data_IF_608636915362
#
_entry.id   IF_608636915362
#
_cell.length_a   1.000
_cell.length_b   1.000
_cell.length_c   1.000
_cell.angle_alpha   90.00
_cell.angle_beta   90.00
_cell.angle_gamma   90.00
#
_symmetry.space_group_name_H-M   'P 1'
#
loop_
_entity.id
_entity.type
_entity.pdbx_description
1 polymer ?
#
# COMPACT_ATOMS: atom_id res chain seq x y z
N UNK A 1 -8.14 22.07 1.21
CA UNK A 1 -7.05 20.96 2.36
C UNK A 1 -7.16 19.85 2.73
N UNK A 2 -8.42 19.28 2.44
CA UNK A 2 -8.80 18.08 2.57
C UNK A 2 -8.23 16.58 1.63
N UNK A 3 -8.65 17.30 0.06
CA UNK A 3 -7.52 16.85 -0.97
C UNK A 3 -5.86 16.31 -0.78
N UNK A 4 -5.50 17.54 0.07
CA UNK A 4 -4.02 17.11 0.20
C UNK A 4 -3.77 16.21 1.51
N UNK A 5 -4.78 16.15 2.44
CA UNK A 5 -4.62 14.93 3.69
C UNK A 5 -5.53 13.82 2.97
N UNK A 6 -6.04 13.25 2.21
CA UNK A 6 -6.36 11.93 1.26
C UNK A 6 -5.22 11.66 0.98
N UNK A 7 -4.08 12.47 0.44
CA UNK A 7 -2.87 11.93 -0.19
C UNK A 7 -2.25 11.76 0.87
N UNK A 8 -1.85 12.44 1.72
CA UNK A 8 -0.30 12.35 2.91
C UNK A 8 -0.76 11.27 4.15
N UNK A 9 -2.16 11.70 4.59
CA UNK A 9 -2.45 11.16 5.78
C UNK A 9 -2.60 9.47 5.53
N UNK A 10 -3.21 8.69 4.16
CA UNK A 10 -2.82 7.11 4.14
C UNK A 10 -1.20 6.84 3.98
N UNK A 11 -1.06 7.45 3.41
CA UNK A 11 1.02 6.88 2.88
C UNK A 11 1.63 7.38 4.73
N UNK A 12 0.90 8.14 5.05
CA UNK A 12 1.96 8.68 6.43
C UNK A 12 1.84 7.68 7.75
N UNK A 13 0.03 7.40 7.97
CA UNK A 13 -0.30 6.20 8.50
C UNK A 13 0.73 5.00 8.25
N UNK A 14 0.17 4.29 7.20
CA UNK A 14 0.99 2.73 6.63
C UNK A 14 2.32 3.15 6.65
N UNK A 15 3.12 4.10 6.85
CA UNK A 15 4.42 4.31 6.91
C UNK A 15 5.13 4.55 8.25
N UNK A 16 4.16 5.02 9.09
CA UNK A 16 4.00 4.89 10.81
C UNK A 16 4.26 3.64 11.14
N UNK A 17 3.20 3.24 10.91
CA UNK A 17 3.05 1.57 11.28
C UNK A 17 3.87 0.46 11.32
N UNK A 18 4.66 0.37 9.99
CA UNK A 18 5.63 -0.13 9.98
C UNK A 18 7.16 0.27 10.11
N UNK A 19 7.02 1.80 10.46
CA UNK A 19 8.15 2.45 11.10
C UNK A 19 8.71 1.78 12.45
N UNK A 20 7.05 2.01 13.34
CA UNK A 20 7.32 1.38 14.68
C UNK A 20 7.40 -0.32 15.14
N UNK A 21 6.71 -0.83 14.01
CA UNK A 21 7.07 -2.18 13.90
C UNK A 21 8.33 -2.23 13.71
N UNK A 22 9.13 -1.71 12.38
CA UNK A 22 10.62 -1.95 12.66
C UNK A 22 11.47 -1.47 13.67
N UNK A 23 11.13 0.29 13.86
CA UNK A 23 12.25 0.26 15.37
C UNK A 23 11.94 0.02 16.34
N UNK A 24 11.43 -0.92 16.66
CA UNK A 24 11.00 -1.58 17.80
C UNK A 24 10.90 -2.63 18.33
N UNK A 25 11.21 -3.56 16.59
CA UNK A 25 11.72 -5.17 16.71
C UNK A 25 12.74 -5.36 17.38
N UNK A 26 13.25 -6.52 18.07
CA UNK A 26 13.95 -6.74 19.06
C UNK A 26 15.31 -7.11 18.32
N UNK A 27 14.96 -7.07 17.24
CA UNK A 27 16.50 -7.34 15.53
C UNK A 27 16.24 -6.30 15.56
N UNK A 28 16.04 -4.94 15.77
CA UNK A 28 16.65 -3.64 15.23
C UNK A 28 17.96 -3.27 14.72
N UNK A 29 18.68 -3.36 15.75
CA UNK A 29 19.73 -2.98 16.19
C UNK A 29 20.95 -4.16 15.35
N UNK A 30 20.19 -5.05 15.21
CA UNK A 30 21.32 -6.26 14.48
C UNK A 30 20.98 -6.72 13.37
N UNK A 31 20.07 -5.43 12.42
CA UNK A 31 19.73 -5.70 11.01
C UNK A 31 21.50 -4.88 9.90
N UNK A 32 21.86 -5.63 9.02
CA UNK A 32 22.77 -5.15 8.83
C UNK A 32 22.95 -5.48 7.17
N UNK A 33 23.34 -4.54 6.46
CA UNK A 33 23.26 -4.03 4.98
C UNK A 33 23.14 -5.60 4.13
N UNK A 34 24.40 -6.26 4.36
CA UNK A 34 24.34 -7.56 4.20
C UNK A 34 23.25 -8.39 4.21
N UNK A 35 22.74 -8.51 5.08
CA UNK A 35 21.31 -9.38 5.06
C UNK A 35 20.01 -8.67 3.97
N UNK A 36 20.23 -7.75 3.47
CA UNK A 36 19.36 -7.45 2.49
C UNK A 36 18.98 -8.21 1.28
N UNK A 37 18.05 -9.26 0.73
CA UNK A 37 17.83 -9.72 -0.50
C UNK A 37 17.72 -11.44 -0.18
N UNK A 38 17.89 -11.61 1.24
CA UNK A 38 18.04 -13.04 1.69
C UNK A 38 16.37 -13.30 1.45
N UNK A 39 15.40 -12.44 1.53
CA UNK A 39 13.79 -13.35 1.32
C UNK A 39 13.12 -13.23 2.60
N UNK A 40 13.44 -13.10 3.71
CA UNK A 40 13.24 -13.12 4.94
C UNK A 40 12.74 -11.64 5.71
N UNK A 41 11.73 -11.89 6.67
CA UNK A 41 11.23 -10.66 7.64
C UNK A 41 12.61 -9.93 8.09
N UNK A 42 14.23 -10.55 8.51
CA UNK A 42 15.21 -9.62 9.11
C UNK A 42 15.83 -8.92 7.79
N UNK A 43 15.39 -9.57 6.07
CA UNK A 43 16.34 -9.11 5.33
C UNK A 43 15.07 -7.80 4.70
N UNK A 44 14.01 -7.80 4.85
CA UNK A 44 13.05 -7.13 4.60
C UNK A 44 13.00 -5.47 5.51
N UNK A 45 13.25 -5.77 6.95
CA UNK A 45 13.83 -5.45 8.26
C UNK A 45 14.78 -4.31 7.58
N UNK A 46 15.81 -4.83 7.13
CA UNK A 46 17.08 -4.19 7.22
C UNK A 46 16.63 -3.48 5.89
N UNK A 47 16.51 -3.87 4.81
CA UNK A 47 15.82 -2.79 3.51
C UNK A 47 15.27 -1.89 3.99
N UNK A 48 13.65 -1.79 4.38
CA UNK A 48 13.10 -0.50 4.93
C UNK A 48 14.17 0.33 5.76
N UNK A 49 14.86 -0.32 6.72
CA UNK A 49 15.76 0.73 7.78
C UNK A 49 16.49 1.54 6.63
N UNK A 50 17.43 0.91 6.29
CA UNK A 50 18.12 1.54 4.98
C UNK A 50 17.55 2.24 3.71
N UNK A 51 16.53 2.44 2.92
CA UNK A 51 15.59 2.60 2.14
C UNK A 51 14.61 3.60 2.58
N UNK A 52 14.26 3.44 3.68
CA UNK A 52 13.43 4.78 3.98
C UNK A 52 12.69 5.94 3.89
N UNK A 53 13.15 6.52 3.44
CA UNK A 53 13.35 8.08 2.58
C UNK A 53 12.81 7.55 1.17
N UNK A 54 13.30 6.92 0.60
CA UNK A 54 12.73 6.26 -0.95
C UNK A 54 11.45 5.62 -0.64
N UNK A 55 11.16 4.96 0.11
CA UNK A 55 10.26 4.10 0.25
C UNK A 55 9.07 4.70 0.84
N UNK A 56 9.45 6.23 1.55
CA UNK A 56 7.98 6.99 1.66
C UNK A 56 7.91 7.80 0.94
N UNK A 57 8.65 8.23 -0.42
CA UNK A 57 8.64 9.10 -1.64
C UNK A 57 7.78 8.26 -2.42
N UNK A 58 8.11 6.76 -2.78
CA UNK A 58 7.58 5.78 -3.50
C UNK A 58 5.92 5.55 -3.21
N UNK A 59 6.11 5.80 -1.81
CA UNK A 59 4.42 5.55 -1.38
C UNK A 59 3.64 6.55 -1.14
N UNK A 60 4.19 7.64 -1.26
CA UNK A 60 3.37 8.70 -2.01
C UNK A 60 3.02 8.96 -3.42
N UNK A 61 4.09 8.67 -4.22
CA UNK A 61 3.90 8.94 -5.78
C UNK A 61 2.80 7.44 -5.89
N UNK A 62 2.41 6.44 -5.14
CA UNK A 62 1.34 5.36 -5.32
C UNK A 62 0.26 6.10 -4.86
N UNK A 63 0.24 7.19 -4.01
CA UNK A 63 -0.82 7.26 -3.54
C UNK A 63 -1.82 7.93 -4.07
N UNK A 64 -1.02 9.04 -5.02
CA UNK A 64 -1.39 9.99 -5.67
C UNK A 64 -1.47 9.58 -7.43
N UNK A 65 -0.90 8.76 -8.14
CA UNK A 65 -0.84 8.00 -8.91
C UNK A 65 -1.71 6.85 -9.62
N UNK A 66 -2.00 6.30 -8.07
CA UNK A 66 -2.49 5.34 -8.22
C UNK A 66 -4.11 4.75 -7.32
N UNK A 67 -3.64 4.98 -6.16
CA UNK A 67 -4.66 4.67 -4.85
C UNK A 67 -6.10 5.97 -5.19
N UNK A 68 -5.37 7.32 -5.23
CA UNK A 68 -6.54 8.04 -5.42
C UNK A 68 -7.13 8.04 -6.99
N UNK A 69 -6.93 8.06 -7.49
CA UNK A 69 -7.29 7.80 -9.34
C UNK A 69 -8.28 6.88 -9.34
N UNK A 70 -8.10 5.37 -8.81
CA UNK A 70 -8.92 3.84 -8.11
C UNK A 70 -10.14 4.57 -7.62
N UNK A 71 -9.49 5.13 -6.18
CA UNK A 71 -10.81 4.73 -5.42
C UNK A 71 -11.99 6.14 -5.93
N UNK A 72 -11.25 7.63 -6.67
CA UNK A 72 -11.89 8.26 -7.38
C UNK A 72 -13.12 7.45 -8.38
N UNK A 73 -12.21 6.50 -9.31
CA UNK A 73 -13.11 5.82 -10.26
C UNK A 73 -14.07 4.75 -9.18
N UNK A 74 -13.74 4.10 -8.44
CA UNK A 74 -14.40 3.17 -7.42
C UNK A 74 -15.62 4.13 -7.20
N UNK A 75 -15.87 5.22 -6.58
CA UNK A 75 -17.19 5.54 -5.81
C UNK A 75 -18.38 5.79 -6.34
N UNK A 76 -18.01 6.26 -8.15
CA UNK A 76 -18.96 6.48 -9.03
C UNK A 76 -19.57 4.98 -9.19
N UNK A 77 -18.95 3.84 -9.22
CA UNK A 77 -19.37 2.63 -9.73
C UNK A 77 -20.40 1.45 -8.83
N UNK A 78 -20.40 0.39 -9.39
CA UNK A 78 -21.57 -0.26 -8.62
C UNK A 78 -21.08 -1.15 -7.47
N UNK A 79 -21.33 -1.79 -6.54
CA UNK A 79 -20.17 -2.57 -5.72
C UNK A 79 -20.28 -3.91 -6.27
N UNK A 80 -20.38 -4.60 -7.78
CA UNK A 80 -19.88 -5.58 -8.10
C UNK A 80 -18.43 -5.14 -9.15
N UNK A 81 -18.77 -3.87 -9.44
CA UNK A 81 -17.95 -2.98 -10.53
C UNK A 81 -16.48 -3.06 -9.21
N UNK A 82 -16.72 -2.70 -7.90
CA UNK A 82 -15.91 -2.24 -6.92
C UNK A 82 -15.06 -3.52 -6.63
N UNK A 83 -15.86 -4.72 -6.27
CA UNK A 83 -15.32 -6.06 -6.26
C UNK A 83 -14.32 -6.23 -6.91
N UNK A 84 -14.28 -6.14 -8.67
CA UNK A 84 -13.84 -6.36 -9.88
C UNK A 84 -12.71 -5.41 -9.84
N UNK A 85 -12.61 -4.27 -9.62
CA UNK A 85 -11.43 -3.51 -8.95
C UNK A 85 -10.71 -4.34 -8.07
N UNK A 86 -11.01 -4.45 -7.08
CA UNK A 86 -10.37 -4.98 -6.19
C UNK A 86 -9.79 -6.30 -6.38
N UNK A 87 -10.06 -7.49 -7.32
CA UNK A 87 -9.44 -8.22 -7.39
C UNK A 87 -8.59 -7.99 -8.65
N UNK A 88 -8.50 -7.08 -9.32
CA UNK A 88 -7.59 -6.64 -10.46
C UNK A 88 -6.51 -6.27 -9.70
N UNK A 89 -6.58 -5.58 -8.39
CA UNK A 89 -5.72 -4.96 -7.87
C UNK A 89 -4.28 -5.88 -6.93
N UNK A 90 -5.74 -6.92 -6.73
CA UNK A 90 -4.67 -8.42 -5.84
C UNK A 90 -4.09 -9.25 -6.99
N UNK A 91 -4.37 -9.02 -8.26
CA UNK A 91 -3.78 -10.19 -9.28
C UNK A 91 -2.57 -9.16 -9.44
N UNK A 92 -3.31 -8.15 -9.93
CA UNK A 92 -1.47 -7.07 -10.13
C UNK A 92 -0.42 -6.95 -9.38
N UNK A 93 -0.62 -6.80 -7.85
CA UNK A 93 -0.01 -7.21 -6.56
C UNK A 93 0.77 -8.56 -6.57
N UNK A 94 0.06 -9.51 -6.62
CA UNK A 94 0.62 -10.71 -7.63
C UNK A 94 1.43 -11.08 -8.28
N UNK A 95 1.22 -10.90 -9.29
CA UNK A 95 2.44 -10.62 -10.47
C UNK A 95 3.60 -9.77 -10.25
N UNK A 96 3.55 -8.57 -9.53
CA UNK A 96 4.78 -8.40 -9.03
C UNK A 96 5.19 -8.79 -7.71
N UNK A 97 4.66 -9.36 -6.85
CA UNK A 97 5.14 -9.92 -5.78
C UNK A 97 6.01 -11.46 -6.44
N UNK A 98 5.28 -11.74 -7.75
CA UNK A 98 5.95 -13.49 -8.62
C UNK A 98 7.45 -12.59 -8.68
N UNK A 99 7.16 -11.25 -9.76
CA UNK A 99 8.33 -11.16 -10.58
C UNK A 99 9.27 -10.24 -10.06
N UNK A 100 9.54 -10.35 -8.64
CA UNK A 100 10.23 -9.41 -7.72
C UNK A 100 10.77 -10.55 -7.06
N UNK A 101 10.04 -11.95 -6.92
CA UNK A 101 10.12 -12.48 -5.91
C UNK A 101 10.99 -13.72 -6.82
N UNK A 102 10.86 -14.07 -7.89
CA UNK A 102 11.59 -14.78 -9.03
C UNK A 102 12.92 -13.98 -9.41
N UNK A 103 12.81 -12.75 -9.62
CA UNK A 103 14.33 -11.82 -9.78
C UNK A 103 15.06 -12.18 -8.11
N UNK A 104 15.02 -11.61 -6.87
CA UNK A 104 15.50 -11.86 -6.63
C UNK A 104 15.57 -13.46 -5.57
N UNK A 105 15.28 -14.27 -6.11
CA UNK A 105 15.13 -15.47 -5.56
C UNK A 105 16.72 -16.66 -6.06
N UNK A 106 17.32 -17.09 -4.62
CA UNK A 106 17.83 -17.95 -5.38
C UNK A 106 17.57 -19.51 -5.41
N UNK A 107 17.47 -19.82 -6.18
CA UNK A 107 17.48 -21.30 -7.21
C UNK A 107 18.07 -22.82 -6.04
N UNK A 108 19.56 -22.09 -5.18
CA UNK A 108 19.92 -23.06 -4.05
C UNK A 108 19.10 -23.10 -2.93
N UNK A 109 18.05 -22.57 -2.48
CA UNK A 109 17.50 -22.46 -1.22
C UNK A 109 16.27 -22.87 -1.72
N UNK A 110 15.76 -23.30 -2.74
CA UNK A 110 14.58 -24.13 -3.32
C UNK A 110 13.43 -23.40 -3.51
N UNK A 111 12.30 -23.95 -3.69
CA UNK A 111 10.85 -23.05 -4.54
C UNK A 111 10.17 -22.78 -2.72
N UNK A 112 10.36 -23.77 -1.95
CA UNK A 112 9.99 -23.39 -0.61
C UNK A 112 10.17 -22.04 -0.21
N UNK A 113 11.33 -21.58 -0.65
CA UNK A 113 11.63 -19.99 -0.20
C UNK A 113 11.34 -19.05 -1.29
N UNK A 114 11.30 -19.40 -2.47
CA UNK A 114 10.43 -18.56 -2.93
C UNK A 114 8.81 -18.31 -2.52
N UNK A 115 7.99 -19.50 -2.45
CA UNK A 115 6.82 -19.38 -2.16
C UNK A 115 6.61 -18.18 -0.74
N UNK A 116 7.77 -18.55 0.31
CA UNK A 116 7.86 -17.48 1.37
C UNK A 116 7.80 -16.09 1.24
N UNK A 117 8.50 -16.14 0.45
CA UNK A 117 9.07 -14.64 -0.32
C UNK A 117 7.96 -14.61 -1.02
N UNK A 118 7.59 -14.43 -1.70
CA UNK A 118 6.36 -13.78 -2.62
C UNK A 118 5.27 -13.87 -1.84
N UNK A 119 5.30 -14.49 -1.12
CA UNK A 119 3.89 -14.81 -0.07
C UNK A 119 4.21 -13.57 1.15
N UNK A 120 5.02 -13.54 1.30
CA UNK A 120 5.64 -12.57 2.27
C UNK A 120 5.19 -10.97 1.57
N UNK A 121 5.82 -10.69 0.19
CA UNK A 121 5.73 -9.82 -0.53
C UNK A 121 4.38 -9.47 -0.63
N UNK A 122 3.54 -9.88 -1.37
CA UNK A 122 2.14 -10.32 -1.47
C UNK A 122 1.48 -9.78 0.05
N UNK A 123 1.91 -9.81 1.17
CA UNK A 123 0.91 -9.67 2.36
C UNK A 123 1.24 -8.05 2.62
N UNK A 124 2.77 -7.94 2.67
CA UNK A 124 3.30 -6.47 2.43
C UNK A 124 1.97 -5.66 1.54
N UNK A 125 2.23 -5.69 0.42
CA UNK A 125 1.47 -5.07 -0.12
C UNK A 125 0.21 -4.87 0.06
N UNK A 126 -1.05 -5.57 0.18
CA UNK A 126 -2.41 -6.33 0.42
C UNK A 126 -2.58 -5.41 1.38
N UNK A 127 -1.59 -5.59 2.54
CA UNK A 127 -1.83 -4.82 4.33
C UNK A 127 -1.81 -3.31 3.78
N UNK A 128 -0.90 -2.98 2.95
CA UNK A 128 -0.72 -1.09 2.50
C UNK A 128 -1.86 -1.05 2.01
N UNK A 129 -2.28 -1.70 0.92
CA UNK A 129 -3.99 -1.28 0.40
C UNK A 129 -4.81 -1.14 0.76
N UNK A 130 -5.42 -2.43 1.89
CA UNK A 130 -6.09 -2.19 2.20
C UNK A 130 -5.78 -1.00 3.96
N UNK A 131 -4.79 -0.54 3.97
CA UNK A 131 -4.93 0.21 5.37
C UNK A 131 -4.83 1.50 4.56
N UNK A 132 -4.52 1.42 3.52
CA UNK A 132 -4.68 3.20 2.62
C UNK A 132 -6.44 3.45 1.75
N UNK A 133 -6.95 2.13 1.71
CA UNK A 133 -8.44 2.03 1.58
C UNK A 133 -9.47 2.61 2.76
N UNK A 134 -8.99 1.57 3.71
CA UNK A 134 -9.84 2.14 4.73
C UNK A 134 -9.51 3.69 5.57
N UNK A 135 -8.57 4.03 5.11
CA UNK A 135 -8.17 5.53 5.65
C UNK A 135 -9.15 6.31 4.91
N UNK A 136 -8.81 6.47 3.52
CA UNK A 136 -9.93 6.80 2.37
C UNK A 136 -11.29 6.96 2.48
N UNK A 137 -11.75 5.50 3.07
CA UNK A 137 -13.29 5.40 3.64
C UNK A 137 -13.52 6.00 4.40
N UNK A 138 -12.63 6.42 5.82
CA UNK A 138 -12.79 7.24 6.74
C UNK A 138 -12.73 8.46 6.59
N UNK A 139 -12.08 9.35 5.69
CA UNK A 139 -11.63 10.38 4.96
C UNK A 139 -12.97 10.71 4.20
N UNK A 140 -13.91 9.96 3.71
CA UNK A 140 -14.75 9.85 2.94
C UNK A 140 -16.32 10.57 3.70
N UNK A 141 -16.04 11.61 3.75
CA UNK A 141 -17.58 12.16 4.23
C UNK A 141 -18.87 11.75 3.18
N UNK A 142 -19.65 11.23 3.50
CA UNK A 142 -21.06 11.28 3.06
C UNK A 142 -21.16 12.29 2.25
N UNK A 143 -21.59 12.47 0.91
CA UNK A 143 -22.14 13.45 -0.24
C UNK A 143 -23.18 14.22 0.76
N UNK A 144 -22.53 15.87 1.11
CA UNK A 144 -23.21 16.81 1.15
C UNK A 144 -24.14 17.36 0.05
N UNK A 145 -25.32 17.20 0.08
CA UNK A 145 -26.58 17.40 -0.78
C UNK A 145 -25.91 18.93 -1.33
N UNK A 146 -24.94 18.98 -1.53
CA UNK A 146 -25.08 20.70 -2.11
C UNK A 146 -25.62 20.58 -3.54
N UNK A 147 -26.51 20.71 -3.53
CA UNK A 147 -27.52 20.57 -5.28
C UNK A 147 -29.34 20.98 -5.00
N UNK A 148 -29.44 21.21 -3.67
CA UNK A 148 -31.14 21.57 -3.43
C UNK A 148 -30.92 23.57 -3.34
N UNK A 149 -30.21 24.16 -3.44
CA UNK A 149 -30.06 25.76 -3.12
C UNK A 149 -29.95 27.19 -4.44
N UNK A 150 -29.64 26.19 -5.76
CA UNK A 150 -29.41 27.10 -6.53
C UNK A 150 -30.65 27.55 -7.44
N UNK A 151 -32.18 26.53 -7.39
CA UNK A 151 -33.03 27.23 -8.20
C UNK A 151 -34.22 27.70 -7.62
N UNK A 152 -34.28 28.06 -6.45
CA UNK A 152 -35.43 28.65 -5.90
C UNK A 152 -34.77 30.14 -6.03
N UNK A 153 -33.99 30.53 -6.52
CA UNK A 153 -33.76 32.56 -6.58
C UNK A 153 -33.69 32.98 -8.47
N UNK A 154 -34.64 32.53 -9.30
CA UNK A 154 -34.99 32.49 -10.39
C UNK A 154 -36.45 32.75 -10.94
N UNK A 155 -37.36 32.70 -9.56
CA UNK A 155 -38.45 33.36 -9.48
C UNK A 155 -38.75 34.56 -9.94
#
# INVERSE_FOLDING_TARGET
MKKLLKVILPPFIGFFIFFTGVRYSSVYFQLKIDEMGLGNLKSFMAFYRYTLPLLFVIALLTQVLIIVPVWRGMLAKTVADKINIILDLCFICLLFALGIGYAIWDPQAGIHNLAKLVGFMLAVQLAYWLINLVILLLLEEKPEKHESQEVAETE
#
